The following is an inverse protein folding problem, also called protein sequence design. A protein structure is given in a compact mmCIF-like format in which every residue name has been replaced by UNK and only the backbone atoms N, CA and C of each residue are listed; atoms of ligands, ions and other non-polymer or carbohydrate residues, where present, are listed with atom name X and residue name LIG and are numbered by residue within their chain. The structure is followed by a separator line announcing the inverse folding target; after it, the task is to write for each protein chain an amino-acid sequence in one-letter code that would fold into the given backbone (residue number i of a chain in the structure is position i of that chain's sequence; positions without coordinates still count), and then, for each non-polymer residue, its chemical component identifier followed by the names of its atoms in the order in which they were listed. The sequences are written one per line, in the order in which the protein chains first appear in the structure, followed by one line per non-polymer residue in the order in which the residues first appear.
data_IF_607440384674
#
_entry.id   IF_607440384674
#
_cell.length_a   1.000
_cell.length_b   1.000
_cell.length_c   1.000
_cell.angle_alpha   90.00
_cell.angle_beta   90.00
_cell.angle_gamma   90.00
#
_symmetry.space_group_name_H-M   'P 1'
#
loop_
_entity.id
_entity.type
_entity.pdbx_description
1 polymer ?
#
# COMPACT_ATOMS: atom_id res chain seq x y z
N UNK A 1 -14.10 -4.74 4.80
CA UNK A 1 -13.29 -6.06 4.88
C UNK A 1 -12.06 -6.01 3.82
N UNK A 2 -11.34 -6.49 4.57
CA UNK A 2 -9.76 -6.82 3.74
C UNK A 2 -9.83 -7.87 2.21
N UNK A 3 -9.86 -7.81 1.16
CA UNK A 3 -9.47 -9.23 0.59
C UNK A 3 -8.84 -10.26 0.60
N UNK A 4 -8.89 -11.45 1.05
CA UNK A 4 -7.52 -11.91 1.57
C UNK A 4 -6.60 -12.54 0.24
N UNK A 5 -7.60 -12.61 -1.08
CA UNK A 5 -6.90 -12.90 -2.67
C UNK A 5 -6.20 -11.85 -2.39
N UNK A 6 -6.44 -10.34 -2.14
CA UNK A 6 -5.03 -8.84 -2.59
C UNK A 6 -4.15 -9.08 -1.60
N UNK A 7 -4.03 -9.66 -0.40
CA UNK A 7 -2.92 -9.62 0.66
C UNK A 7 -1.42 -10.80 0.05
N UNK A 8 -0.68 -10.34 0.44
CA UNK A 8 0.49 -11.09 -0.29
C UNK A 8 1.68 -10.97 1.17
N UNK A 9 2.71 -11.74 1.12
CA UNK A 9 3.86 -11.87 1.89
C UNK A 9 4.22 -10.46 1.35
N UNK A 10 4.27 -9.56 2.65
CA UNK A 10 5.10 -8.28 2.23
C UNK A 10 4.27 -7.06 2.57
N UNK A 11 3.23 -7.00 2.20
CA UNK A 11 2.18 -6.28 2.71
C UNK A 11 2.21 -6.00 4.22
N UNK A 12 1.54 -4.46 4.09
CA UNK A 12 1.64 -4.08 5.49
C UNK A 12 0.18 -3.83 5.81
N UNK A 13 -0.49 -4.08 7.84
CA UNK A 13 -1.92 -4.01 7.98
C UNK A 13 -1.73 -4.21 8.94
N UNK A 14 -2.94 -3.32 9.73
CA UNK A 14 -2.93 -3.26 10.74
C UNK A 14 -4.15 -4.37 11.79
N UNK A 15 -3.52 -4.99 12.35
CA UNK A 15 -3.88 -6.67 13.21
C UNK A 15 -4.91 -5.48 14.89
N UNK A 16 -5.96 -5.87 14.91
CA UNK A 16 -6.83 -5.59 15.90
C UNK A 16 -7.01 -6.68 16.77
N UNK A 17 -6.47 -6.87 17.86
CA UNK A 17 -6.91 -8.27 18.67
C UNK A 17 -7.31 -7.38 20.25
N UNK A 18 -8.69 -7.73 20.69
CA UNK A 18 -8.91 -7.22 21.81
C UNK A 18 -9.23 -5.83 22.34
N UNK A 19 -9.13 -5.08 21.06
CA UNK A 19 -9.26 -3.48 20.62
C UNK A 19 -7.83 -3.03 20.62
N UNK A 20 -6.76 -3.55 20.70
CA UNK A 20 -5.46 -3.14 20.65
C UNK A 20 -4.94 -3.53 19.07
N UNK A 21 -5.16 -2.20 18.43
CA UNK A 21 -4.28 -2.04 17.50
C UNK A 21 -2.75 -1.86 16.84
N UNK A 22 -2.42 -2.95 16.11
CA UNK A 22 -0.89 -2.72 15.42
C UNK A 22 -0.72 -3.01 14.42
N UNK A 23 0.49 -1.80 13.82
CA UNK A 23 0.87 -2.33 12.48
C UNK A 23 1.91 -3.08 12.48
N UNK A 24 1.84 -3.99 11.08
CA UNK A 24 2.44 -5.76 10.90
C UNK A 24 2.82 -5.89 9.65
N UNK A 25 3.25 -6.58 9.04
CA UNK A 25 4.07 -6.71 7.77
C UNK A 25 3.54 -8.26 7.77
N UNK A 26 2.61 -8.95 6.57
CA UNK A 26 2.43 -10.34 6.37
C UNK A 26 3.49 -10.81 5.86
N UNK A 27 3.81 -12.26 6.52
CA UNK A 27 4.54 -13.00 6.69
C UNK A 27 4.51 -14.30 5.38
N UNK A 28 3.38 -14.33 5.54
CA UNK A 28 2.57 -15.74 4.92
C UNK A 28 1.09 -15.62 4.85
N UNK A 29 0.47 -16.26 4.25
CA UNK A 29 -0.92 -16.19 3.82
C UNK A 29 -1.69 -17.64 3.34
N UNK A 30 -2.18 -18.41 4.36
CA UNK A 30 -3.12 -19.43 4.24
C UNK A 30 -4.36 -19.48 3.54
N UNK A 31 -4.57 -19.53 2.20
CA UNK A 31 -5.95 -19.33 1.53
C UNK A 31 -6.78 -20.91 2.02
N UNK A 32 -5.99 -22.06 2.74
CA UNK A 32 -7.16 -23.29 2.80
C UNK A 32 -7.97 -22.26 4.31
N UNK A 33 -7.15 -22.44 5.28
CA UNK A 33 -7.63 -22.03 6.83
C UNK A 33 -8.27 -20.50 6.74
N UNK A 34 -7.50 -19.99 5.79
CA UNK A 34 -8.50 -18.49 5.45
C UNK A 34 -7.69 -17.18 6.79
N UNK A 35 -6.51 -17.67 6.62
CA UNK A 35 -5.48 -17.23 8.10
C UNK A 35 -3.79 -16.56 7.61
N UNK A 36 -3.87 -15.61 7.75
CA UNK A 36 -2.64 -14.62 7.96
C UNK A 36 -1.68 -14.78 8.74
N UNK A 37 -0.78 -14.98 8.42
CA UNK A 37 0.62 -14.98 9.45
C UNK A 37 1.32 -13.40 9.39
N UNK A 38 1.12 -12.64 10.30
CA UNK A 38 1.66 -11.17 10.61
C UNK A 38 2.71 -10.75 11.74
N UNK A 39 3.68 -10.37 11.56
CA UNK A 39 5.13 -9.98 12.26
C UNK A 39 4.46 -8.94 12.55
N UNK A 40 4.38 -8.76 13.82
CA UNK A 40 4.33 -7.50 14.61
C UNK A 40 5.65 -6.95 15.37
N UNK A 41 6.03 -5.74 15.93
CA UNK A 41 7.00 -5.38 16.50
C UNK A 41 7.71 -6.38 17.70
N UNK A 42 6.52 -7.07 18.85
CA UNK A 42 6.57 -7.88 19.73
C UNK A 42 6.38 -9.29 19.14
N UNK A 43 5.91 -9.54 17.96
CA UNK A 43 5.63 -11.42 17.96
C UNK A 43 5.25 -11.24 16.09
N UNK A 44 5.27 -12.75 15.90
CA UNK A 44 4.64 -13.11 15.17
C UNK A 44 3.08 -14.06 15.03
N UNK A 45 2.24 -14.26 14.66
CA UNK A 45 0.83 -14.58 15.25
C UNK A 45 -0.44 -14.89 13.79
N UNK A 46 -0.90 -15.56 13.31
CA UNK A 46 -1.90 -16.31 13.29
C UNK A 46 -3.11 -15.39 13.01
N UNK A 47 -3.96 -14.22 12.02
CA UNK A 47 -4.90 -14.05 12.63
C UNK A 47 -5.99 -14.22 11.86
N UNK A 48 -7.40 -14.29 12.00
CA UNK A 48 -8.18 -14.45 11.09
C UNK A 48 -8.20 -12.64 10.23
N UNK A 49 -8.81 -12.77 9.07
CA UNK A 49 -9.13 -11.92 8.30
C UNK A 49 -10.22 -10.32 9.03
N UNK A 50 -11.01 -10.94 9.83
CA UNK A 50 -11.91 -10.19 10.41
C UNK A 50 -10.74 -9.53 11.78
N UNK A 51 -10.08 -9.65 12.06
CA UNK A 51 -9.24 -9.10 13.25
C UNK A 51 -7.72 -8.55 12.20
N UNK A 52 -7.83 -8.28 10.82
CA UNK A 52 -7.14 -7.69 9.99
C UNK A 52 -8.06 -6.25 9.38
N UNK A 53 -7.30 -5.08 9.50
CA UNK A 53 -7.24 -3.62 9.34
C UNK A 53 -6.89 -3.22 7.99
N UNK A 54 -7.45 -2.59 6.67
CA UNK A 54 -6.73 -2.52 5.77
C UNK A 54 -6.00 -0.82 5.83
N UNK A 55 -5.13 -0.64 5.57
CA UNK A 55 -4.48 0.90 5.52
C UNK A 55 -4.63 1.64 4.21
N UNK A 56 -5.43 2.40 4.43
CA UNK A 56 -5.82 3.45 3.73
C UNK A 56 -4.68 4.43 3.06
N UNK A 57 -4.35 4.22 1.36
CA UNK A 57 -3.11 5.01 1.42
C UNK A 57 -3.77 6.83 1.25
N UNK A 58 -2.08 7.25 1.97
CA UNK A 58 -2.68 8.78 2.15
C UNK A 58 -1.11 9.32 2.18
N UNK A 59 -0.98 10.24 2.22
CA UNK A 59 0.25 11.60 1.90
C UNK A 59 0.97 10.86 2.87
N UNK A 60 0.74 10.93 3.81
CA UNK A 60 1.29 10.94 5.02
C UNK A 60 2.53 8.99 5.15
N UNK A 61 1.66 8.19 4.40
CA UNK A 61 2.19 6.91 4.47
C UNK A 61 3.10 6.82 3.49
N UNK A 62 2.91 7.75 2.43
CA UNK A 62 3.76 7.59 1.27
C UNK A 62 4.88 8.22 1.91
N UNK A 63 5.16 9.43 2.53
CA UNK A 63 6.32 9.91 3.04
C UNK A 63 6.99 8.89 4.00
N UNK A 64 6.10 8.10 5.23
CA UNK A 64 6.67 7.23 6.01
C UNK A 64 7.60 6.10 5.13
N UNK A 65 6.90 5.65 3.48
CA UNK A 65 7.45 4.89 2.84
C UNK A 65 8.54 5.37 2.00
N UNK A 66 9.25 6.47 2.25
CA UNK A 66 10.40 6.99 1.86
C UNK A 66 10.36 7.66 0.46
N UNK A 67 8.96 8.41 0.11
CA UNK A 67 8.66 9.07 -1.15
C UNK A 67 8.84 10.51 -0.60
N UNK A 68 9.27 11.14 -1.19
CA UNK A 68 10.11 12.66 -1.22
C UNK A 68 8.64 13.19 -2.34
N UNK A 69 7.95 14.41 -1.68
CA UNK A 69 7.46 15.10 -2.87
C UNK A 69 7.87 16.10 -3.97
N UNK A 70 7.70 15.57 -4.82
CA UNK A 70 8.58 16.62 -6.32
C UNK A 70 7.94 17.83 -6.08
N UNK A 71 8.34 18.98 -5.66
CA UNK A 71 7.38 20.01 -5.65
C UNK A 71 7.46 20.84 -7.18
N UNK A 72 8.52 20.56 -7.76
CA UNK A 72 8.63 21.72 -9.27
C UNK A 72 7.88 21.02 -9.96
N UNK A 73 7.33 19.59 -10.04
CA UNK A 73 6.84 18.72 -10.89
C UNK A 73 5.30 18.17 -10.06
N UNK A 74 4.73 18.50 -9.14
CA UNK A 74 3.41 18.97 -8.85
C UNK A 74 3.26 20.36 -8.90
N UNK A 75 1.80 20.18 -9.67
CA UNK A 75 0.80 21.56 -9.72
C UNK A 75 -0.55 21.31 -9.39
N UNK A 76 -1.91 22.44 -8.84
CA UNK A 76 -3.28 22.27 -8.88
C UNK A 76 -3.60 21.55 -10.34
N UNK A 77 -3.17 21.93 -11.13
CA UNK A 77 -3.73 21.26 -12.39
C UNK A 77 -3.08 19.88 -13.08
N UNK A 78 -2.13 19.33 -12.30
CA UNK A 78 -1.42 18.35 -12.81
C UNK A 78 -1.17 17.05 -11.48
N UNK A 79 -1.71 17.78 -10.69
CA UNK A 79 -1.74 16.81 -9.03
C UNK A 79 -0.70 16.84 -8.55
N UNK A 80 -0.40 16.43 -7.38
CA UNK A 80 0.65 16.15 -6.48
C UNK A 80 2.10 14.95 -6.79
N UNK A 81 3.25 15.09 -7.12
CA UNK A 81 4.16 14.12 -7.25
C UNK A 81 4.49 13.73 -6.11
N UNK A 82 4.97 12.21 -5.72
CA UNK A 82 5.82 11.84 -4.95
C UNK A 82 6.70 10.67 -5.81
N UNK A 83 8.10 10.76 -5.26
CA UNK A 83 8.97 9.64 -6.26
C UNK A 83 9.86 9.19 -4.90
N UNK A 84 10.18 8.23 -5.37
CA UNK A 84 11.13 7.20 -4.60
C UNK A 84 12.10 6.02 -5.59
N UNK A 85 13.48 7.05 -5.70
CA UNK A 85 13.64 6.39 -7.18
C UNK A 85 13.56 6.98 -7.98
N UNK A 86 13.26 5.41 -9.27
CA UNK A 86 13.14 5.58 -10.42
C UNK A 86 11.27 5.18 -10.32
N UNK A 87 10.99 4.86 -9.25
CA UNK A 87 9.12 4.44 -9.09
C UNK A 87 8.64 6.11 -8.78
N UNK A 88 6.97 6.31 -8.91
CA UNK A 88 6.65 7.43 -8.66
C UNK A 88 5.18 7.32 -8.64
N UNK A 89 4.34 8.12 -8.17
CA UNK A 89 2.89 8.45 -7.56
C UNK A 89 2.49 9.79 -7.83
N UNK A 90 1.82 9.88 -8.38
CA UNK A 90 1.12 10.83 -8.71
C UNK A 90 -0.50 10.86 -8.37
N UNK A 91 -0.76 11.68 -7.94
CA UNK A 91 -1.78 12.35 -7.22
C UNK A 91 -2.40 13.02 -7.99
N UNK A 92 -3.84 13.10 -8.11
CA UNK A 92 -4.92 14.03 -8.97
C UNK A 92 -6.05 14.27 -7.45
N UNK A 93 -6.48 15.43 -7.74
CA UNK A 93 -7.42 15.98 -7.14
C UNK A 93 -8.86 15.29 -6.80
N UNK A 94 -9.32 15.25 -6.33
CA UNK A 94 -10.91 15.31 -6.35
C UNK A 94 -11.76 14.96 -7.81
N UNK A 95 -12.06 14.42 -8.44
CA UNK A 95 -12.99 14.42 -9.57
C UNK A 95 -12.00 14.33 -10.87
N UNK A 96 -10.99 13.94 -10.34
CA UNK A 96 -9.77 14.15 -11.55
C UNK A 96 -9.92 12.15 -11.97
N UNK A 97 -9.78 12.01 -13.71
CA UNK A 97 -9.18 10.30 -13.86
C UNK A 97 -8.22 10.17 -14.83
N UNK A 98 -7.40 9.53 -14.23
CA UNK A 98 -7.28 8.52 -12.78
C UNK A 98 -7.05 9.36 -12.02
N UNK A 99 -7.84 9.08 -10.61
CA UNK A 99 -7.12 9.40 -9.52
C UNK A 99 -5.45 9.07 -8.91
N UNK A 100 -4.96 7.80 -9.46
CA UNK A 100 -3.54 8.11 -9.20
C UNK A 100 -3.01 7.07 -10.62
N UNK A 101 -1.99 7.81 -10.76
CA UNK A 101 -1.03 6.99 -11.63
C UNK A 101 0.58 6.88 -11.15
N UNK A 102 0.61 5.49 -11.14
CA UNK A 102 2.13 4.84 -10.52
C UNK A 102 2.82 4.84 -11.99
N UNK A 103 4.06 5.28 -11.69
CA UNK A 103 5.27 5.36 -13.37
C UNK A 103 6.23 4.69 -12.72
N UNK A 104 6.89 3.73 -13.59
CA UNK A 104 8.57 2.82 -12.92
C UNK A 104 9.04 2.29 -14.68
N UNK A 105 10.32 3.21 -15.35
CA UNK A 105 10.63 2.62 -16.12
C UNK A 105 9.63 3.37 -17.64
N UNK A 106 9.11 2.00 -18.49
CA UNK A 106 8.09 2.28 -18.88
C UNK A 106 6.91 2.26 -19.10
N UNK A 107 6.35 1.42 -18.03
CA UNK A 107 5.29 1.26 -17.57
C UNK A 107 4.71 2.29 -16.44
N UNK A 108 3.29 1.81 -16.91
CA UNK A 108 2.62 3.36 -15.88
C UNK A 108 1.41 2.44 -16.45
N UNK A 109 0.05 2.78 -14.49
CA UNK A 109 -0.68 2.42 -14.12
C UNK A 109 -1.39 3.29 -14.19
N UNK A 110 -2.87 3.58 -14.05
CA UNK A 110 -4.06 4.44 -13.56
C UNK A 110 -5.21 4.28 -13.12
N UNK A 111 -4.58 4.18 -11.69
CA UNK A 111 -6.07 4.04 -11.07
C UNK A 111 -7.19 4.65 -10.71
N UNK A 112 -8.31 4.42 -10.85
CA UNK A 112 -9.22 5.10 -10.90
C UNK A 112 -10.45 5.46 -9.78
N UNK A 113 -9.79 4.21 -8.56
CA UNK A 113 -10.30 4.35 -7.36
C UNK A 113 -8.99 4.26 -6.30
N UNK A 114 -9.67 4.81 -5.21
CA UNK A 114 -8.57 4.89 -4.01
C UNK A 114 -8.39 3.76 -3.75
N UNK A 115 -6.60 3.56 -3.55
CA UNK A 115 -6.32 2.48 -3.22
C UNK A 115 -5.68 2.06 -1.80
N UNK A 116 -5.42 1.17 -1.02
CA UNK A 116 -4.91 0.85 0.39
C UNK A 116 -3.42 0.80 0.04
N UNK A 117 -2.58 0.74 1.29
CA UNK A 117 -1.39 0.59 1.01
C UNK A 117 -0.86 -0.74 0.52
N UNK A 118 -1.64 -2.21 1.21
CA UNK A 118 -1.03 -3.39 0.55
C UNK A 118 -1.59 -3.24 -1.37
N UNK A 119 -2.03 -3.06 -1.58
CA UNK A 119 -2.34 -2.42 -2.84
C UNK A 119 -1.47 -1.48 -3.59
N UNK A 120 -1.07 -0.83 -3.08
CA UNK A 120 0.08 0.24 -3.75
C UNK A 120 1.83 -0.59 -3.38
N UNK A 121 1.93 -1.71 -2.50
CA UNK A 121 2.79 -2.64 -2.17
C UNK A 121 2.61 -3.50 -3.28
N UNK A 122 1.86 -4.01 -3.43
CA UNK A 122 1.57 -5.18 -4.88
C UNK A 122 2.14 -4.27 -6.18
N UNK A 123 1.35 -3.04 -6.45
CA UNK A 123 1.88 -2.30 -7.79
C UNK A 123 2.82 -2.23 -7.70
N UNK A 124 3.63 -1.70 -6.80
CA UNK A 124 5.17 -1.58 -6.93
C UNK A 124 5.88 -3.43 -6.62
N UNK A 125 6.00 -4.12 -6.23
CA UNK A 125 6.46 -5.45 -6.14
C UNK A 125 6.06 -6.09 -7.63
N UNK A 126 4.90 -5.77 -8.45
CA UNK A 126 4.19 -6.53 -9.75
C UNK A 126 5.36 -5.61 -10.70
N UNK A 127 5.77 -4.28 -10.24
CA UNK A 127 6.49 -3.46 -11.50
C UNK A 127 8.18 -3.09 -11.28
N UNK A 128 7.96 -3.75 -10.07
CA UNK A 128 9.99 -3.95 -9.84
C UNK A 128 10.75 -5.14 -9.10
N UNK A 129 9.82 -6.38 -9.08
CA UNK A 129 10.04 -7.35 -8.36
C UNK A 129 10.98 -7.02 -6.93
N UNK A 130 10.58 -6.00 -6.29
CA UNK A 130 11.34 -5.79 -4.82
C UNK A 130 9.58 -5.31 -4.08
N UNK A 131 10.15 -5.80 -2.44
CA UNK A 131 8.91 -5.18 -1.68
C UNK A 131 9.12 -3.87 -1.12
N UNK A 132 8.10 -3.20 -0.91
CA UNK A 132 8.05 -1.75 -0.59
C UNK A 132 7.70 -1.85 0.87
N UNK A 133 9.03 -0.86 1.40
CA UNK A 133 9.13 -0.67 3.02
C UNK A 133 9.51 0.44 3.35
#
# INVERSE_FOLDING_TARGET
MINIHELKSGDTVITNYGGAEKEGKILQVDHEDKKVLVATDESEYWYDLDNLLPVHLTEATLLKLQFHKDEAASSPAGGSLYVRGPFSVRWFDEGHKPLLQLHYRDETRALNEPITLNELQNHYHAMTLYHLE
#
